data_IF_398122709992
#
_entry.id   IF_398122709992
#
_cell.length_a   1.000
_cell.length_b   1.000
_cell.length_c   1.000
_cell.angle_alpha   90.00
_cell.angle_beta   90.00
_cell.angle_gamma   90.00
#
_symmetry.space_group_name_H-M   'P 1'
#
loop_
_entity.id
_entity.type
_entity.pdbx_description
1 polymer ?
#
# COMPACT_ATOMS: atom_id res chain seq x y z
N UNK A 1 10.59 3.23 15.77
CA UNK A 1 10.41 1.87 15.76
C UNK A 1 11.51 0.88 15.97
N UNK A 2 12.41 1.10 14.88
CA UNK A 2 13.44 0.12 14.25
C UNK A 2 14.64 0.56 15.03
N UNK A 3 15.13 1.88 15.16
CA UNK A 3 16.52 2.14 15.87
C UNK A 3 16.09 1.58 17.53
N UNK A 4 14.77 1.42 17.76
CA UNK A 4 14.58 0.85 19.53
C UNK A 4 14.89 -0.50 19.21
N UNK A 5 14.28 -1.22 18.41
CA UNK A 5 14.13 -2.56 18.46
C UNK A 5 15.92 -2.85 17.99
N UNK A 6 16.64 -2.48 17.29
CA UNK A 6 17.96 -2.47 17.12
C UNK A 6 18.97 -2.07 18.45
N UNK A 7 18.29 -1.46 18.82
CA UNK A 7 19.13 -0.55 20.25
C UNK A 7 18.87 -1.61 21.57
N UNK A 8 17.66 -2.17 21.62
CA UNK A 8 17.48 -2.86 22.38
C UNK A 8 18.29 -4.42 22.32
N UNK A 9 17.99 -5.13 20.85
CA UNK A 9 18.77 -6.14 20.65
C UNK A 9 19.99 -6.17 20.60
N UNK A 10 20.83 -4.72 20.33
CA UNK A 10 22.44 -5.01 20.65
C UNK A 10 22.50 -4.65 21.71
N UNK A 11 21.38 -3.92 22.95
CA UNK A 11 22.16 -3.87 24.46
C UNK A 11 22.45 -2.20 24.37
N UNK A 12 22.27 -1.72 23.46
CA UNK A 12 22.46 0.00 23.34
C UNK A 12 24.05 0.07 23.09
N UNK A 13 24.48 -0.84 22.22
CA UNK A 13 25.98 -1.08 21.49
C UNK A 13 25.58 -0.20 19.53
N UNK A 14 24.15 -0.60 19.25
CA UNK A 14 23.86 0.32 17.73
C UNK A 14 23.40 1.25 17.73
N UNK A 15 23.09 2.52 17.38
CA UNK A 15 21.81 3.19 17.22
C UNK A 15 21.88 3.79 15.48
N UNK A 16 21.01 3.17 15.09
CA UNK A 16 20.91 2.77 13.39
C UNK A 16 19.77 3.13 13.17
N UNK A 17 19.04 3.14 12.06
CA UNK A 17 17.83 3.45 11.27
C UNK A 17 17.93 3.05 9.52
N UNK A 18 17.00 2.60 9.28
CA UNK A 18 17.36 2.70 7.46
C UNK A 18 16.59 3.83 6.85
N UNK A 19 17.48 4.07 5.10
CA UNK A 19 17.11 4.85 4.59
C UNK A 19 15.15 5.42 4.32
N UNK A 20 14.38 3.94 4.53
CA UNK A 20 13.07 3.71 4.32
C UNK A 20 12.39 4.28 5.54
N UNK A 21 12.79 4.09 6.45
CA UNK A 21 12.33 4.18 8.35
C UNK A 21 12.72 6.27 7.96
N UNK A 22 13.88 6.62 7.84
CA UNK A 22 14.16 7.82 8.06
C UNK A 22 13.70 8.43 6.75
N UNK A 23 13.15 7.95 5.61
CA UNK A 23 12.58 8.99 5.06
C UNK A 23 10.72 9.25 4.98
N UNK A 24 10.05 8.44 6.01
CA UNK A 24 9.16 8.93 7.11
C UNK A 24 9.03 9.75 8.45
N UNK A 25 10.14 10.35 8.61
CA UNK A 25 10.37 11.26 9.76
C UNK A 25 9.85 12.73 9.55
N UNK A 26 10.38 13.24 8.32
CA UNK A 26 10.35 14.71 7.63
C UNK A 26 11.61 15.20 8.29
N UNK A 27 12.37 14.67 8.39
CA UNK A 27 13.46 15.06 8.40
C UNK A 27 14.73 14.93 7.51
N UNK A 28 14.26 13.94 6.62
CA UNK A 28 15.28 13.11 5.69
C UNK A 28 15.19 13.68 4.65
N UNK A 29 16.15 13.82 3.87
CA UNK A 29 16.65 14.32 2.64
C UNK A 29 16.69 13.46 1.75
N UNK A 30 15.31 13.12 1.02
CA UNK A 30 15.18 11.58 0.05
C UNK A 30 16.15 12.12 -1.13
N UNK A 31 16.62 13.22 -1.22
CA UNK A 31 17.66 13.30 -2.52
C UNK A 31 18.56 13.69 -2.32
N UNK A 32 19.22 14.15 -1.21
CA UNK A 32 20.84 14.19 -0.51
C UNK A 32 20.91 12.99 0.13
N UNK A 33 20.21 11.84 0.70
CA UNK A 33 20.08 10.90 1.53
C UNK A 33 21.04 10.82 2.64
N UNK A 34 20.28 12.13 3.45
CA UNK A 34 21.01 12.70 4.72
C UNK A 34 19.99 12.99 5.54
N UNK A 35 20.21 13.25 6.68
CA UNK A 35 19.22 14.25 7.47
C UNK A 35 19.15 16.09 7.31
N UNK A 36 18.62 16.17 6.95
CA UNK A 36 18.10 17.66 6.91
C UNK A 36 18.26 18.52 7.56
N UNK A 37 19.68 19.52 8.12
CA UNK A 37 19.92 20.84 8.66
C UNK A 37 18.78 21.43 8.67
N UNK A 38 18.11 22.12 7.47
CA UNK A 38 17.31 23.32 8.08
C UNK A 38 16.04 22.77 8.63
N UNK A 39 15.65 21.72 8.66
CA UNK A 39 14.56 20.99 8.90
C UNK A 39 14.62 20.57 10.37
N UNK A 40 16.27 20.20 10.75
CA UNK A 40 16.40 19.78 12.08
C UNK A 40 16.65 21.00 12.95
N UNK A 41 16.72 22.41 12.04
CA UNK A 41 16.92 23.52 12.89
C UNK A 41 15.83 24.11 12.80
N UNK A 42 14.60 24.16 12.43
CA UNK A 42 12.79 24.09 12.09
C UNK A 42 12.37 23.83 13.55
N UNK A 43 12.61 22.70 13.82
CA UNK A 43 12.32 21.75 14.74
C UNK A 43 12.65 22.03 15.74
N UNK A 44 13.47 22.34 16.12
CA UNK A 44 14.76 22.21 17.27
C UNK A 44 15.17 20.89 17.23
N UNK A 45 15.59 20.00 16.33
CA UNK A 45 15.89 18.76 16.84
C UNK A 45 17.70 18.82 17.03
N UNK A 46 18.30 18.40 17.96
CA UNK A 46 19.66 18.12 17.94
C UNK A 46 20.22 16.50 16.77
N UNK A 47 21.06 17.03 16.09
CA UNK A 47 21.27 16.07 15.14
C UNK A 47 22.06 15.06 15.92
N UNK A 48 22.70 15.11 17.28
CA UNK A 48 23.07 14.14 17.84
C UNK A 48 22.50 13.17 18.87
N UNK A 49 20.90 13.46 18.41
CA UNK A 49 19.88 12.34 18.98
C UNK A 49 19.24 11.55 17.43
N UNK A 50 19.93 12.02 16.68
CA UNK A 50 19.50 11.25 15.50
C UNK A 50 20.26 10.28 14.98
N UNK A 51 19.69 8.43 15.03
CA UNK A 51 20.50 7.38 14.26
C UNK A 51 21.36 7.92 13.03
N UNK A 52 22.40 6.91 13.15
CA UNK A 52 23.16 6.84 11.61
C UNK A 52 21.85 5.89 10.91
N UNK A 53 21.86 6.45 9.46
CA UNK A 53 21.01 5.82 8.18
C UNK A 53 21.85 5.18 8.07
N UNK A 54 21.34 3.68 7.50
CA UNK A 54 22.27 2.51 6.64
C UNK A 54 21.20 2.06 5.30
N UNK A 55 21.73 1.75 4.61
CA UNK A 55 21.04 0.99 3.43
C UNK A 55 19.99 -0.09 4.05
N UNK A 56 18.97 -0.78 3.44
CA UNK A 56 17.87 -1.69 4.17
C UNK A 56 18.11 -2.68 4.07
N UNK A 57 19.39 -3.25 3.61
CA UNK A 57 20.24 -4.71 3.27
C UNK A 57 21.70 -4.45 3.75
N UNK A 58 22.26 -4.63 5.14
CA UNK A 58 23.10 -4.84 5.12
C UNK A 58 23.18 -5.19 7.08
N UNK A 59 24.67 -6.08 7.52
CA UNK A 59 24.62 -6.15 8.79
C UNK A 59 24.90 -4.88 9.68
N UNK A 60 23.93 -4.54 10.36
CA UNK A 60 24.13 -3.30 11.51
C UNK A 60 24.28 -4.14 12.83
N UNK A 61 24.32 -5.24 13.29
CA UNK A 61 25.00 -5.40 14.46
C UNK A 61 24.70 -7.10 14.73
N UNK A 62 24.82 -7.23 15.84
CA UNK A 62 24.38 -8.66 16.40
C UNK A 62 23.85 -8.90 17.87
N UNK A 63 22.43 -10.18 17.70
CA UNK A 63 21.89 -9.56 19.36
C UNK A 63 23.26 -9.99 20.22
N UNK A 64 22.61 -9.97 21.44
CA UNK A 64 23.20 -10.08 22.96
C UNK A 64 22.86 -11.68 22.73
N UNK A 65 23.90 -12.28 23.27
CA UNK A 65 23.92 -13.80 23.65
C UNK A 65 23.00 -14.30 25.11
N UNK A 66 22.79 -13.08 25.74
CA UNK A 66 22.02 -13.16 27.06
C UNK A 66 20.26 -12.77 26.72
N UNK A 67 20.13 -12.71 25.32
CA UNK A 67 18.60 -12.66 24.62
C UNK A 67 18.24 -13.71 23.98
N UNK A 68 19.29 -14.23 23.36
CA UNK A 68 19.34 -15.41 22.46
C UNK A 68 20.61 -16.37 22.39
N UNK A 69 20.49 -17.75 22.24
CA UNK A 69 21.42 -18.70 22.61
C UNK A 69 22.54 -18.47 21.74
N UNK A 70 22.37 -17.68 20.75
CA UNK A 70 23.56 -17.26 19.43
C UNK A 70 23.76 -15.78 19.21
N UNK A 71 24.58 -15.29 18.81
CA UNK A 71 24.76 -14.36 18.06
C UNK A 71 23.89 -14.27 16.90
N UNK A 72 22.95 -13.58 16.62
CA UNK A 72 21.77 -13.51 15.40
C UNK A 72 22.56 -11.88 14.59
N UNK A 73 22.80 -11.86 13.70
CA UNK A 73 23.16 -11.08 12.78
C UNK A 73 21.57 -10.25 12.41
N UNK A 74 21.40 -8.96 12.83
CA UNK A 74 20.67 -7.96 12.36
C UNK A 74 20.95 -7.06 10.77
N UNK A 75 20.21 -7.59 9.73
CA UNK A 75 20.55 -7.44 8.77
C UNK A 75 19.25 -7.01 7.13
N UNK A 76 18.18 -6.83 7.94
CA UNK A 76 17.18 -6.28 7.08
C UNK A 76 16.92 -5.00 7.94
N UNK A 77 16.24 -4.27 7.63
CA UNK A 77 15.33 -2.68 8.24
C UNK A 77 14.48 -2.15 6.97
N UNK A 78 13.32 -2.31 7.05
CA UNK A 78 12.51 -1.40 6.43
C UNK A 78 11.18 -0.93 6.72
N UNK A 79 10.59 -0.10 6.67
CA UNK A 79 9.43 0.81 6.76
C UNK A 79 8.79 -0.54 6.49
N UNK A 80 7.55 -0.35 7.09
CA UNK A 80 6.17 -1.64 7.04
C UNK A 80 5.81 -1.96 5.33
N UNK A 81 5.74 -0.18 5.00
CA UNK A 81 4.77 -0.10 3.37
C UNK A 81 6.08 -0.92 2.19
N UNK A 82 7.38 -0.49 3.03
CA UNK A 82 8.41 -0.51 1.87
C UNK A 82 9.28 -2.04 1.87
N UNK A 83 8.61 -2.62 3.19
CA UNK A 83 8.90 -4.32 3.49
C UNK A 83 7.87 -4.85 2.47
N UNK A 84 6.55 -3.92 2.46
CA UNK A 84 5.89 -5.23 1.97
C UNK A 84 5.98 -4.72 0.20
N UNK A 85 6.41 -3.41 -0.13
CA UNK A 85 6.88 -3.55 -1.58
C UNK A 85 8.07 -4.36 -1.91
N UNK A 86 8.34 -4.81 -1.26
CA UNK A 86 9.99 -5.50 -1.52
C UNK A 86 9.29 -6.74 -1.41
N UNK A 87 8.58 -7.56 -0.35
CA UNK A 87 7.92 -8.89 -0.25
C UNK A 87 7.36 -9.26 -1.27
N UNK A 88 6.54 -8.15 -1.80
CA UNK A 88 5.47 -8.70 -3.06
C UNK A 88 6.92 -8.55 -4.54
N UNK A 89 7.66 -8.29 -4.36
CA UNK A 89 8.78 -8.20 -5.47
C UNK A 89 8.74 -7.08 -6.11
N UNK A 90 7.92 -6.08 -6.21
CA UNK A 90 7.35 -5.28 -6.55
C UNK A 90 8.74 -4.47 -7.22
N UNK A 91 10.09 -4.97 -7.64
CA UNK A 91 11.56 -4.31 -8.05
C UNK A 91 11.46 -4.12 -9.03
N UNK A 92 10.05 -3.81 -10.36
CA UNK A 92 10.72 -2.85 -11.35
C UNK A 92 9.36 -1.78 -11.70
N UNK A 93 9.87 -0.76 -12.12
CA UNK A 93 9.43 0.52 -12.52
C UNK A 93 7.64 0.34 -12.88
N UNK A 94 6.71 0.87 -12.34
CA UNK A 94 5.59 0.40 -12.77
C UNK A 94 4.90 -0.34 -11.89
N UNK A 95 5.49 -1.54 -11.43
CA UNK A 95 4.97 -2.56 -10.12
C UNK A 95 4.58 -1.36 -9.04
N UNK A 96 2.82 -1.93 -8.69
CA UNK A 96 2.10 -1.57 -8.15
C UNK A 96 1.94 -2.98 -6.32
N UNK A 97 2.04 -2.29 -5.27
CA UNK A 97 1.12 -3.16 -4.31
C UNK A 97 0.30 -2.36 -3.63
N UNK A 98 -0.60 -2.96 -3.22
CA UNK A 98 -1.83 -2.18 -2.53
C UNK A 98 -2.20 -3.25 -1.26
N UNK A 99 -2.15 -3.07 -0.32
CA UNK A 99 -2.37 -3.84 0.82
C UNK A 99 -3.71 -3.55 1.56
N UNK A 100 -4.82 -4.17 1.36
CA UNK A 100 -6.28 -3.89 1.77
C UNK A 100 -6.38 -4.09 3.00
N UNK A 101 -6.29 -3.28 3.86
CA UNK A 101 -6.84 -3.54 5.65
C UNK A 101 -7.57 -2.29 5.73
N UNK A 102 -7.91 -2.16 6.95
CA UNK A 102 -9.15 -0.74 7.56
C UNK A 102 -9.27 0.09 6.65
N UNK A 103 -7.83 0.77 6.47
CA UNK A 103 -7.83 1.41 4.71
C UNK A 103 -6.84 0.88 3.99
N UNK A 104 -6.52 1.74 2.76
CA UNK A 104 -5.89 1.06 1.68
C UNK A 104 -4.25 1.39 1.44
N UNK A 105 -3.03 1.01 1.40
CA UNK A 105 -2.12 1.71 0.96
C UNK A 105 -1.09 1.25 0.01
N UNK A 106 -1.17 2.29 -1.15
CA UNK A 106 -0.24 1.95 -1.76
C UNK A 106 0.97 2.29 -2.03
N UNK A 107 2.14 1.24 -3.01
CA UNK A 107 2.63 2.15 -2.94
C UNK A 107 3.38 1.13 -4.47
N UNK A 108 4.10 2.40 -5.47
CA UNK A 108 4.16 2.64 -6.61
C UNK A 108 6.05 2.09 -6.91
N UNK A 109 6.79 1.27 -7.24
CA UNK A 109 8.21 1.18 -7.99
C UNK A 109 8.27 2.39 -8.73
N UNK A 110 8.73 3.65 -8.44
CA UNK A 110 9.01 4.77 -9.47
C UNK A 110 10.57 5.06 -10.03
N UNK A 111 11.55 3.79 -10.35
CA UNK A 111 12.17 3.93 -10.19
C UNK A 111 13.55 4.60 -9.05
N UNK A 112 14.85 4.59 -10.32
CA UNK A 112 16.33 5.33 -9.63
C UNK A 112 15.81 7.08 -8.89
N UNK A 113 15.19 7.09 -9.28
CA UNK A 113 14.75 8.69 -8.85
C UNK A 113 13.73 9.04 -8.32
N UNK A 114 13.49 9.96 -7.06
CA UNK A 114 12.51 10.91 -6.51
C UNK A 114 11.41 11.78 -7.71
N UNK A 115 10.64 10.85 -7.62
CA UNK A 115 9.17 11.91 -8.19
C UNK A 115 8.50 13.07 -7.87
N UNK A 116 8.33 14.29 -7.81
CA UNK A 116 7.57 15.37 -7.34
C UNK A 116 6.00 15.38 -7.29
N UNK A 117 5.66 14.98 -7.05
CA UNK A 117 4.03 14.15 -6.48
C UNK A 117 3.79 16.36 -7.28
N UNK A 118 2.23 15.80 -8.05
CA UNK A 118 1.27 16.98 -8.51
C UNK A 118 -0.01 16.78 -8.25
N UNK A 119 -0.07 15.46 -8.15
CA UNK A 119 -1.43 14.67 -7.36
C UNK A 119 -1.99 14.12 -5.83
N UNK A 120 -1.25 14.96 -5.19
CA UNK A 120 -1.14 14.97 -3.58
C UNK A 120 -0.45 13.27 -3.17
N UNK A 121 0.19 13.25 -3.66
CA UNK A 121 1.34 11.55 -3.18
C UNK A 121 2.28 12.06 -2.32
N UNK A 122 2.43 10.91 -1.80
CA UNK A 122 4.21 11.23 -1.16
C UNK A 122 5.06 10.36 -1.80
N UNK A 123 6.05 10.93 -1.83
CA UNK A 123 7.36 10.52 -2.85
C UNK A 123 8.06 10.01 -1.42
N UNK A 124 8.80 8.86 -1.36
CA UNK A 124 9.40 8.02 -0.18
C UNK A 124 10.63 7.58 -1.19
N UNK A 125 11.71 6.76 -0.33
CA UNK A 125 12.65 5.64 -0.31
C UNK A 125 12.09 4.47 -0.71
N UNK A 126 11.63 3.78 -1.55
CA UNK A 126 11.47 1.96 -1.59
C UNK A 126 12.35 1.44 -0.56
N UNK A 127 13.81 1.05 -1.14
CA UNK A 127 14.52 0.44 -0.32
C UNK A 127 15.98 1.26 -1.19
N UNK A 128 17.13 1.33 0.18
CA UNK A 128 18.79 1.15 -0.69
C UNK A 128 19.22 -0.14 -0.60
N UNK A 129 19.71 -0.71 -1.53
CA UNK A 129 20.61 -2.22 -1.27
C UNK A 129 22.07 -1.51 -2.58
N UNK A 130 23.30 -1.78 -0.93
CA UNK A 130 24.18 -1.20 -1.63
C UNK A 130 24.46 0.41 -2.16
N UNK A 131 24.81 0.40 -3.35
CA UNK A 131 24.37 1.83 -3.60
C UNK A 131 23.42 2.38 -4.56
N UNK A 132 22.77 1.44 -4.57
CA UNK A 132 21.83 1.30 -5.57
C UNK A 132 20.06 2.24 -4.80
N UNK A 133 19.73 2.92 -5.39
CA UNK A 133 18.37 3.28 -4.31
C UNK A 133 17.07 3.37 -5.49
N UNK A 134 16.46 2.81 -5.17
CA UNK A 134 15.03 2.86 -5.28
C UNK A 134 13.94 4.04 -4.75
N UNK A 135 12.81 4.10 -5.58
CA UNK A 135 12.36 5.16 -5.50
C UNK A 135 10.37 4.87 -5.14
N UNK A 136 9.77 5.33 -4.32
CA UNK A 136 7.84 5.13 -4.53
C UNK A 136 7.44 6.52 -4.61
N UNK A 137 6.32 6.20 -5.13
CA UNK A 137 4.85 7.37 -4.85
C UNK A 137 4.39 6.11 -4.18
N UNK A 138 3.45 6.87 -3.12
CA UNK A 138 2.66 6.42 -2.06
C UNK A 138 1.42 7.04 -1.88
N UNK A 139 -0.03 6.67 -2.03
CA UNK A 139 -0.75 6.74 -1.90
C UNK A 139 -1.43 5.99 -0.74
N UNK A 140 -2.62 6.91 -0.15
CA UNK A 140 -3.44 5.91 0.97
C UNK A 140 -5.11 6.51 0.64
N UNK A 141 -5.73 5.43 1.32
CA UNK A 141 -7.04 5.28 1.25
C UNK A 141 -7.88 5.19 2.67
N UNK A 142 -8.18 6.08 3.37
CA UNK A 142 -8.89 5.20 4.63
C UNK A 142 -9.55 4.67 4.84
N UNK A 143 -10.80 4.31 4.11
CA UNK A 143 -11.86 3.62 4.25
C UNK A 143 -11.52 2.32 3.51
N UNK A 144 -10.81 1.42 3.28
CA UNK A 144 -11.07 0.06 2.94
C UNK A 144 -11.76 -0.42 3.15
N UNK A 145 -11.16 -1.97 3.71
CA UNK A 145 -12.40 -3.18 4.46
C UNK A 145 -12.91 -2.44 5.73
N UNK A 146 -12.74 -1.31 5.98
CA UNK A 146 -13.95 -0.53 7.03
C UNK A 146 -14.97 -0.51 6.56
N UNK A 147 -15.38 -0.02 5.00
CA UNK A 147 -16.67 -0.07 4.51
C UNK A 147 -17.27 -1.61 5.19
N UNK A 148 -16.76 -2.43 4.89
CA UNK A 148 -17.27 -4.06 5.22
C UNK A 148 -17.35 -4.27 6.61
N UNK A 149 -16.74 -3.55 7.72
CA UNK A 149 -17.61 -3.64 8.62
C UNK A 149 -18.36 -3.18 9.24
N UNK A 150 -18.61 -1.30 8.49
CA UNK A 150 -19.80 -0.75 8.92
C UNK A 150 -21.15 -1.55 7.93
N UNK A 151 -20.91 -2.29 6.83
CA UNK A 151 -22.04 -2.70 6.31
C UNK A 151 -22.78 -3.89 7.44
N UNK A 152 -21.59 -4.51 8.16
CA UNK A 152 -21.95 -5.65 9.37
C UNK A 152 -22.66 -4.64 10.63
N UNK A 153 -21.26 -3.81 10.87
CA UNK A 153 -21.82 -3.06 12.41
C UNK A 153 -22.62 -2.23 12.89
N UNK A 154 -22.69 -1.05 11.45
CA UNK A 154 -23.56 0.25 11.76
C UNK A 154 -24.57 -0.53 10.76
N UNK A 155 -25.16 -0.89 9.33
CA UNK A 155 -26.18 -1.33 8.75
C UNK A 155 -26.55 -2.98 8.97
N UNK A 156 -26.00 -3.40 9.70
CA UNK A 156 -26.57 -4.92 10.21
C UNK A 156 -26.98 -5.96 8.82
N UNK A 157 -26.91 -5.51 7.86
CA UNK A 157 -26.95 -6.33 6.39
C UNK A 157 -25.92 -7.62 5.87
N UNK A 158 -24.51 -7.76 6.93
CA UNK A 158 -24.10 -8.84 6.67
C UNK A 158 -23.98 -9.51 8.49
N UNK A 159 -23.53 -10.57 8.79
CA UNK A 159 -22.83 -10.86 9.88
C UNK A 159 -21.61 -11.08 10.19
N UNK A 160 -20.99 -11.49 8.95
CA UNK A 160 -19.76 -11.66 9.00
C UNK A 160 -19.16 -10.78 7.98
N UNK A 161 -17.82 -10.53 7.77
CA UNK A 161 -17.04 -10.08 6.90
C UNK A 161 -16.89 -10.91 5.60
N UNK A 162 -16.76 -11.88 5.10
CA UNK A 162 -16.66 -13.24 4.66
C UNK A 162 -18.13 -12.90 3.59
N UNK A 163 -19.19 -12.84 4.40
CA UNK A 163 -20.21 -12.79 3.96
C UNK A 163 -20.61 -11.64 2.70
N UNK A 164 -19.79 -10.45 2.83
CA UNK A 164 -19.82 -9.16 1.69
C UNK A 164 -19.93 -9.87 0.74
N UNK A 165 -18.86 -10.99 0.16
CA UNK A 165 -18.61 -11.77 -1.17
C UNK A 165 -19.52 -12.50 -2.14
N UNK A 166 -20.09 -12.81 -0.77
CA UNK A 166 -21.46 -14.05 -0.98
C UNK A 166 -23.03 -13.21 -1.63
N UNK A 167 -23.03 -11.92 -0.53
CA UNK A 167 -24.26 -11.32 -0.54
C UNK A 167 -23.79 -10.20 -2.33
N UNK A 168 -22.45 -9.77 -2.59
CA UNK A 168 -22.49 -8.88 -3.35
C UNK A 168 -22.27 -9.83 -4.91
N UNK A 169 -22.43 -11.08 -4.73
CA UNK A 169 -21.98 -12.13 -6.51
C UNK A 169 -22.89 -12.68 -6.23
N UNK A 170 -24.63 -12.12 -5.58
CA UNK A 170 -25.63 -12.66 -5.75
C UNK A 170 -26.04 -11.97 -6.58
N UNK A 171 -25.81 -10.21 -7.47
CA UNK A 171 -26.31 -9.69 -8.24
C UNK A 171 -25.02 -9.53 -9.26
N UNK A 172 -25.65 -8.74 -10.72
CA UNK A 172 -24.62 -8.87 -11.66
C UNK A 172 -23.85 -7.80 -11.45
N UNK A 173 -24.48 -6.98 -11.03
CA UNK A 173 -24.00 -5.68 -10.92
C UNK A 173 -24.41 -5.16 -9.67
N UNK A 174 -23.93 -3.40 -9.48
CA UNK A 174 -24.47 -2.57 -8.77
C UNK A 174 -25.40 -1.92 -8.35
N UNK A 175 -26.28 -2.34 -10.03
CA UNK A 175 -27.40 -2.04 -10.50
C UNK A 175 -27.58 -0.32 -10.74
N UNK A 176 -26.65 0.34 -10.77
CA UNK A 176 -26.44 1.72 -11.42
C UNK A 176 -26.49 2.27 -10.00
N UNK A 177 -25.82 2.06 -8.78
CA UNK A 177 -25.44 2.66 -7.52
C UNK A 177 -23.98 2.68 -6.95
N UNK A 178 -24.18 3.67 -6.51
CA UNK A 178 -22.70 3.95 -6.24
C UNK A 178 -22.30 4.66 -4.80
N UNK A 179 -21.34 3.99 -4.21
CA UNK A 179 -20.93 4.19 -2.62
C UNK A 179 -19.34 4.57 -2.71
N UNK A 180 -19.61 6.42 -2.18
CA UNK A 180 -18.63 6.97 -2.02
C UNK A 180 -18.17 6.48 -0.16
N UNK A 181 -17.00 5.55 0.02
CA UNK A 181 -17.07 5.16 1.42
C UNK A 181 -16.11 6.48 2.22
N UNK A 182 -16.15 7.71 2.07
CA UNK A 182 -15.94 8.85 3.02
C UNK A 182 -16.28 8.94 4.40
N UNK A 183 -16.41 7.94 5.11
CA UNK A 183 -16.77 7.63 6.35
C UNK A 183 -16.19 8.80 7.55
N UNK A 184 -14.30 8.72 6.71
CA UNK A 184 -13.65 9.51 7.89
C UNK A 184 -12.56 10.76 6.68
N UNK A 185 -13.85 11.00 5.50
CA UNK A 185 -12.79 11.98 4.69
C UNK A 185 -12.48 11.42 3.39
N UNK A 186 -11.70 11.87 2.46
CA UNK A 186 -11.11 11.05 1.58
C UNK A 186 -9.66 11.45 1.51
N UNK A 187 -8.86 10.80 1.47
CA UNK A 187 -7.36 10.69 1.48
C UNK A 187 -6.85 10.90 -0.11
N UNK A 188 -5.85 10.64 -0.48
CA UNK A 188 -5.27 10.57 -1.20
C UNK A 188 -6.15 9.94 -2.69
N UNK A 189 -6.29 10.91 -3.86
CA UNK A 189 -5.42 12.25 -4.46
C UNK A 189 -6.50 13.24 -4.31
N UNK A 190 -7.38 13.06 -2.93
CA UNK A 190 -8.52 14.27 -3.20
C UNK A 190 -8.13 15.28 -0.98
N UNK A 191 -7.66 14.31 -0.40
CA UNK A 191 -7.33 15.15 0.92
C UNK A 191 -8.16 16.07 1.25
N UNK A 192 -9.66 15.70 1.60
CA UNK A 192 -10.56 16.27 1.54
C UNK A 192 -11.13 15.13 3.06
N UNK A 193 -11.21 16.10 4.64
CA UNK A 193 -11.18 15.43 5.84
C UNK A 193 -13.19 15.99 5.98
N UNK A 194 -13.40 16.59 5.64
CA UNK A 194 -14.45 17.51 5.72
C UNK A 194 -16.07 16.76 5.02
N UNK A 195 -15.49 15.73 3.84
CA UNK A 195 -16.50 15.19 3.49
C UNK A 195 -17.03 14.00 4.01
N UNK A 196 -18.27 13.61 3.69
CA UNK A 196 -18.51 12.32 3.97
C UNK A 196 -19.25 11.38 3.17
N UNK A 197 -19.38 9.87 3.53
CA UNK A 197 -19.47 9.02 2.26
C UNK A 197 -21.37 9.21 2.28
N UNK A 198 -21.61 8.58 0.63
CA UNK A 198 -22.54 8.55 0.29
C UNK A 198 -22.87 7.51 -0.46
N UNK A 199 -24.34 7.24 -1.06
CA UNK A 199 -24.68 6.15 -1.67
C UNK A 199 -25.84 7.17 -2.89
N UNK A 200 -25.63 6.78 -3.93
CA UNK A 200 -26.30 7.68 -5.24
C UNK A 200 -26.71 6.34 -5.64
N UNK A 201 -27.98 6.94 -6.29
CA UNK A 201 -28.52 5.85 -7.96
C UNK A 201 -29.18 5.34 -7.64
N UNK A 202 -29.51 5.00 -6.27
CA UNK A 202 -30.83 3.85 -5.44
C UNK A 202 -31.92 4.16 -5.78
N UNK A 203 -32.61 2.75 -6.39
CA UNK A 203 -34.16 3.22 -7.31
C UNK A 203 -34.78 2.00 -6.70
N UNK A 204 -36.05 1.94 -6.69
CA UNK A 204 -36.73 0.93 -6.39
C UNK A 204 -36.43 -0.66 -6.10
N UNK A 205 -35.94 -1.23 -7.12
CA UNK A 205 -35.09 -2.23 -7.15
C UNK A 205 -33.85 -2.36 -6.16
N UNK A 206 -33.60 -1.19 -5.68
CA UNK A 206 -32.08 -1.93 -5.07
C UNK A 206 -32.29 -2.13 -3.84
N UNK A 207 -31.22 -3.52 -3.69
CA UNK A 207 -31.37 -4.38 -2.38
C UNK A 207 -30.08 -4.20 -1.27
N UNK A 208 -30.39 -4.93 -0.59
CA UNK A 208 -28.80 -4.88 0.16
C UNK A 208 -27.81 -5.65 -0.44
N UNK A 209 -27.90 -6.39 -1.58
CA UNK A 209 -27.15 -7.05 -2.55
C UNK A 209 -26.42 -5.40 -3.32
N UNK A 210 -27.00 -4.89 -3.95
CA UNK A 210 -26.54 -3.72 -4.56
C UNK A 210 -25.90 -2.73 -3.95
N UNK A 211 -26.19 -2.91 -2.40
CA UNK A 211 -25.61 -1.77 -1.27
C UNK A 211 -23.94 -2.52 -1.16
N UNK A 212 -23.59 -3.71 -0.96
CA UNK A 212 -22.98 -4.86 -0.76
C UNK A 212 -22.02 -4.94 -1.69
N UNK A 213 -22.54 -4.70 -2.84
CA UNK A 213 -21.67 -4.54 -4.24
C UNK A 213 -20.90 -3.51 -4.46
N UNK A 214 -21.81 -1.97 -4.56
CA UNK A 214 -21.50 -0.92 -4.49
C UNK A 214 -20.44 -0.36 -3.50
N UNK A 215 -20.02 -1.07 -2.19
CA UNK A 215 -19.81 -1.00 -1.24
C UNK A 215 -18.19 -1.69 -1.64
N UNK A 216 -18.15 -2.57 -2.53
CA UNK A 216 -16.87 -3.52 -2.68
C UNK A 216 -16.18 -2.07 -4.16
N UNK A 217 -17.13 -2.33 -5.06
CA UNK A 217 -16.56 -1.46 -5.96
C UNK A 217 -15.99 -0.17 -5.50
N UNK A 218 -16.28 0.46 -4.63
CA UNK A 218 -16.03 2.13 -4.12
C UNK A 218 -14.72 1.49 -3.34
N UNK A 219 -14.35 0.67 -2.89
CA UNK A 219 -13.19 0.81 -2.67
C UNK A 219 -12.00 0.12 -4.39
N UNK A 220 -12.55 -0.20 -5.10
CA UNK A 220 -11.66 -0.60 -6.07
C UNK A 220 -11.55 1.04 -7.05
N UNK A 221 -12.81 1.67 -6.88
CA UNK A 221 -12.70 3.43 -7.47
C UNK A 221 -11.39 3.89 -6.95
N UNK A 222 -11.72 3.85 -5.54
CA UNK A 222 -10.64 4.54 -5.10
C UNK A 222 -9.29 4.02 -5.49
N UNK A 223 -9.51 3.15 -5.09
CA UNK A 223 -7.93 2.36 -5.87
C UNK A 223 -7.61 2.66 -7.24
N UNK A 224 -8.39 2.73 -8.15
CA UNK A 224 -7.92 3.37 -9.37
C UNK A 224 -7.80 4.69 -9.47
N UNK A 225 -8.60 5.41 -8.47
CA UNK A 225 -7.98 6.97 -8.46
C UNK A 225 -6.72 7.19 -8.21
N UNK A 226 -5.96 6.56 -7.00
CA UNK A 226 -5.15 6.67 -6.40
C UNK A 226 -3.53 5.94 -7.69
N UNK A 227 -4.26 5.03 -8.19
CA UNK A 227 -3.28 4.82 -9.05
C UNK A 227 -2.91 5.78 -10.20
N UNK A 228 -3.66 5.95 -10.65
CA UNK A 228 -4.28 7.02 -11.95
C UNK A 228 -3.26 8.11 -11.25
N UNK A 229 -3.15 8.43 -10.29
CA UNK A 229 -2.69 9.40 -9.82
C UNK A 229 -0.85 9.46 -9.77
N UNK A 230 -1.13 7.87 -9.64
CA UNK A 230 0.93 7.48 -9.72
C UNK A 230 1.28 7.54 -11.30
N UNK A 231 0.34 6.85 -12.07
CA UNK A 231 0.56 6.72 -13.57
C UNK A 231 1.24 8.11 -14.11
N UNK A 232 0.25 9.41 -13.60
CA UNK A 232 0.20 10.92 -13.95
C UNK A 232 1.70 11.34 -13.41
N UNK A 233 2.12 11.47 -12.47
CA UNK A 233 2.69 11.84 -11.61
C UNK A 233 4.55 11.12 -11.86
N UNK A 234 4.42 9.77 -12.24
CA UNK A 234 5.59 8.74 -12.56
C UNK A 234 5.86 9.39 -14.20
N UNK A 235 4.95 9.59 -14.42
CA UNK A 235 4.81 9.07 -16.26
C UNK A 235 5.55 7.82 -16.51
N UNK A 236 5.08 6.99 -15.79
CA UNK A 236 5.16 5.38 -15.78
C UNK A 236 3.69 4.53 -16.09
N UNK A 237 3.63 3.63 -16.79
CA UNK A 237 2.55 2.80 -17.18
C UNK A 237 2.05 1.85 -16.10
N UNK A 238 1.33 1.31 -15.77
CA UNK A 238 0.83 0.24 -14.44
C UNK A 238 1.82 -1.01 -15.39
N UNK A 239 2.55 -1.59 -14.96
CA UNK A 239 2.46 -3.40 -14.86
C UNK A 239 1.40 -4.29 -14.72
N UNK A 240 1.31 -3.71 -13.31
CA UNK A 240 0.54 -5.02 -12.80
C UNK A 240 0.07 -4.49 -10.77
N UNK A 241 -0.65 -4.97 -10.34
CA UNK A 241 -1.29 -4.36 -9.68
C UNK A 241 -0.79 -6.19 -8.15
N UNK A 242 -0.30 -6.05 -7.44
CA UNK A 242 0.41 -7.06 -6.30
C UNK A 242 -0.71 -6.75 -5.10
N UNK A 243 -1.48 -7.60 -4.71
CA UNK A 243 -2.65 -6.92 -3.13
C UNK A 243 -2.58 -7.98 -2.45
N UNK A 244 -2.22 -7.99 -1.37
CA UNK A 244 -2.14 -7.97 -0.01
C UNK A 244 -3.29 -7.78 1.24
N UNK A 245 -3.11 -8.01 2.26
CA UNK A 245 -4.38 -7.54 3.27
C UNK A 245 -5.42 -8.59 3.66
N UNK A 246 -6.30 -8.51 4.20
CA UNK A 246 -7.66 -8.87 4.76
C UNK A 246 -8.76 -9.02 3.17
N UNK A 247 -9.00 -8.27 2.91
CA UNK A 247 -10.09 -7.54 1.78
C UNK A 247 -9.48 -8.39 0.70
N UNK A 248 -8.04 -8.82 0.25
CA UNK A 248 -7.89 -9.04 -0.99
C UNK A 248 -7.95 -10.46 -1.03
N UNK A 249 -8.45 -11.11 -0.15
CA UNK A 249 -9.38 -12.10 -0.23
C UNK A 249 -10.82 -12.51 -0.67
N UNK A 250 -11.39 -11.09 -1.25
CA UNK A 250 -12.61 -11.01 -1.92
C UNK A 250 -12.14 -11.21 -3.28
N UNK A 251 -12.63 -12.33 -4.09
CA UNK A 251 -12.52 -12.64 -5.61
C UNK A 251 -13.55 -11.49 -6.20
N UNK A 252 -14.53 -11.06 -5.75
CA UNK A 252 -15.30 -10.07 -6.68
C UNK A 252 -14.94 -8.92 -6.15
N UNK A 253 -14.21 -8.47 -5.30
CA UNK A 253 -13.02 -7.12 -5.49
C UNK A 253 -12.08 -7.20 -6.03
N UNK A 254 -11.30 -8.41 -5.88
CA UNK A 254 -10.28 -8.18 -7.03
C UNK A 254 -10.43 -8.51 -8.71
N UNK A 255 -11.44 -9.43 -8.97
CA UNK A 255 -11.66 -9.13 -10.34
C UNK A 255 -12.24 -7.69 -10.78
N UNK A 256 -13.19 -7.12 -9.74
CA UNK A 256 -13.45 -5.81 -10.47
C UNK A 256 -12.38 -4.96 -10.46
N UNK A 257 -11.12 -4.92 -9.80
CA UNK A 257 -10.13 -4.19 -9.68
C UNK A 257 -9.66 -4.04 -10.51
N UNK A 258 -9.31 -5.63 -11.29
CA UNK A 258 -8.22 -6.25 -12.26
C UNK A 258 -9.41 -4.96 -13.74
N UNK A 259 -10.80 -5.32 -14.09
CA UNK A 259 -11.36 -4.80 -14.87
C UNK A 259 -11.39 -3.42 -14.86
N UNK A 260 -11.73 -2.72 -13.62
CA UNK A 260 -11.50 -1.42 -13.48
C UNK A 260 -10.12 -0.62 -14.12
N UNK A 261 -8.97 -0.94 -13.81
CA UNK A 261 -7.79 -0.73 -14.13
C UNK A 261 -7.35 -1.24 -15.15
N UNK A 262 -7.94 -2.01 -16.07
CA UNK A 262 -7.64 -2.45 -17.12
C UNK A 262 -6.29 -3.38 -17.20
N UNK A 263 -5.89 -3.91 -15.55
CA UNK A 263 -4.57 -4.77 -15.84
C UNK A 263 -4.74 -6.02 -14.78
N UNK A 264 -3.63 -6.92 -14.43
CA UNK A 264 -3.36 -8.16 -14.04
C UNK A 264 -3.37 -7.65 -12.44
N UNK A 265 -4.16 -8.20 -11.72
CA UNK A 265 -4.22 -8.33 -10.32
C UNK A 265 -3.40 -9.43 -9.74
N UNK A 266 -2.40 -9.45 -8.95
CA UNK A 266 -2.20 -10.85 -8.36
C UNK A 266 -2.25 -11.31 -6.91
N UNK A 267 -2.95 -11.87 -6.36
CA UNK A 267 -2.49 -11.76 -4.98
C UNK A 267 -1.66 -13.08 -4.75
N UNK A 268 -0.49 -13.37 -3.71
CA UNK A 268 0.40 -13.80 -3.41
C UNK A 268 -0.03 -15.24 -2.73
N UNK A 269 1.27 -16.27 -2.82
CA UNK A 269 0.41 -17.45 -1.89
C UNK A 269 0.46 -17.03 -0.59
N UNK A 270 1.90 -16.43 -0.13
CA UNK A 270 2.25 -15.40 1.14
C UNK A 270 1.87 -14.53 1.23
N UNK A 271 0.89 -14.08 1.86
CA UNK A 271 -0.05 -12.96 2.42
C UNK A 271 0.27 -11.83 3.45
N UNK A 272 1.68 -12.27 4.18
CA UNK A 272 2.54 -11.67 5.24
C UNK A 272 3.75 -11.12 4.41
N UNK A 273 3.60 -10.25 3.43
CA UNK A 273 4.63 -9.81 2.76
C UNK A 273 5.37 -8.55 3.51
N UNK A 274 4.76 -8.18 4.58
CA UNK A 274 5.95 -7.27 5.08
C UNK A 274 6.71 -7.92 5.97
N UNK A 275 6.56 -9.00 6.38
CA UNK A 275 7.79 -9.76 7.46
C UNK A 275 8.49 -10.60 6.23
N UNK A 276 7.75 -10.49 5.19
CA UNK A 276 8.71 -11.86 3.78
C UNK A 276 9.71 -10.61 3.54
N UNK A 277 9.35 -9.09 3.09
CA UNK A 277 10.02 -8.30 2.81
C UNK A 277 11.57 -7.94 3.59
N UNK A 278 11.21 -7.75 4.86
CA UNK A 278 11.82 -7.83 5.87
C UNK A 278 13.32 -8.84 5.80
N UNK A 279 12.68 -10.20 5.88
CA UNK A 279 13.42 -11.30 5.94
C UNK A 279 13.91 -11.78 4.55
N UNK A 280 13.78 -11.46 3.47
CA UNK A 280 14.25 -10.85 1.91
C UNK A 280 15.70 -10.53 1.87
N UNK A 281 15.52 -8.75 2.54
CA UNK A 281 16.17 -7.75 3.15
C UNK A 281 17.69 -8.57 3.75
N UNK A 282 17.17 -8.74 4.73
CA UNK A 282 18.01 -9.37 5.60
C UNK A 282 19.21 -10.91 4.93
N UNK A 283 18.22 -11.64 4.14
CA UNK A 283 18.57 -13.07 3.67
C UNK A 283 19.93 -12.32 2.58
N UNK A 284 19.52 -11.48 1.72
CA UNK A 284 20.42 -11.02 0.88
C UNK A 284 21.56 -10.22 1.89
N UNK A 285 21.58 -9.78 2.86
CA UNK A 285 22.80 -9.00 3.72
C UNK A 285 23.99 -10.08 4.04
N UNK A 286 23.19 -11.18 4.21
CA UNK A 286 23.75 -12.44 5.14
C UNK A 286 24.56 -12.92 4.05
N UNK A 287 24.03 -12.71 2.61
CA UNK A 287 23.94 -14.23 1.59
C UNK A 287 23.36 -15.25 1.46
N UNK A 288 22.23 -15.51 2.06
CA UNK A 288 20.91 -16.57 1.91
C UNK A 288 20.82 -16.88 0.53
N UNK A 289 20.70 -15.38 0.14
CA UNK A 289 20.36 -15.58 -1.26
C UNK A 289 21.49 -14.47 -2.29
N UNK A 290 21.63 -14.89 -3.34
CA UNK A 290 22.81 -13.91 -3.60
C UNK A 290 22.31 -12.78 -4.59
N UNK A 291 21.04 -12.76 -4.85
CA UNK A 291 20.54 -11.45 -5.36
C UNK A 291 19.11 -11.36 -5.66
N UNK A 292 18.47 -10.23 -5.97
CA UNK A 292 17.33 -9.88 -6.35
C UNK A 292 16.45 -11.21 -6.77
N UNK A 293 17.11 -11.66 -8.03
CA UNK A 293 16.64 -12.50 -9.08
C UNK A 293 16.11 -13.81 -8.80
N UNK A 294 17.44 -14.38 -7.70
CA UNK A 294 17.21 -15.72 -6.99
C UNK A 294 15.63 -15.18 -5.62
N UNK A 295 15.67 -14.37 -5.50
CA UNK A 295 14.18 -13.97 -4.75
C UNK A 295 13.21 -14.42 -5.44
N UNK A 296 13.14 -14.03 -6.27
CA UNK A 296 11.81 -13.65 -7.07
C UNK A 296 11.36 -14.93 -7.98
N UNK A 297 12.48 -16.20 -8.01
CA UNK A 297 12.02 -17.40 -7.94
C UNK A 297 11.19 -18.18 -7.06
N UNK A 298 11.43 -17.43 -5.39
CA UNK A 298 10.72 -17.94 -4.73
C UNK A 298 9.53 -17.43 -4.28
N UNK A 299 9.24 -16.24 -5.39
CA UNK A 299 7.78 -15.36 -4.94
C UNK A 299 6.62 -16.42 -6.24
N UNK A 300 5.79 -16.84 -5.30
CA UNK A 300 4.95 -17.54 -5.76
C UNK A 300 3.34 -16.74 -5.77
N UNK A 301 2.48 -16.44 -6.95
CA UNK A 301 1.00 -16.11 -6.99
C UNK A 301 0.04 -17.57 -6.63
N UNK A 302 -0.77 -17.03 -5.62
CA UNK A 302 -2.05 -17.86 -5.52
C UNK A 302 -2.84 -17.87 -6.54
N UNK A 303 -3.35 -16.89 -7.01
CA UNK A 303 -4.42 -16.12 -7.42
C UNK A 303 -3.97 -15.06 -8.57
N UNK A 304 -4.27 -15.18 -9.98
CA UNK A 304 -4.28 -13.65 -10.97
C UNK A 304 -5.81 -13.75 -11.43
N UNK A 305 -6.34 -12.30 -11.33
CA UNK A 305 -7.15 -11.67 -11.96
C UNK A 305 -7.03 -10.79 -13.26
N UNK A 306 -7.77 -11.33 -14.25
CA UNK A 306 -7.26 -11.01 -15.49
C UNK A 306 -8.83 -9.70 -16.13
N UNK A 307 -8.25 -8.86 -16.03
CA UNK A 307 -9.21 -7.75 -16.71
C UNK A 307 -10.24 -8.56 -17.80
N UNK A 308 -11.62 -8.54 -17.80
CA UNK A 308 -13.05 -9.46 -18.35
C UNK A 308 -13.03 -8.70 -19.98
N UNK A 309 -12.45 -7.82 -20.07
CA UNK A 309 -12.48 -7.43 -21.67
C UNK A 309 -13.76 -6.22 -22.11
N UNK A 310 -14.35 -5.92 -20.62
CA UNK A 310 -15.68 -4.92 -20.50
C UNK A 310 -15.56 -3.84 -20.79
N UNK A 311 -14.58 -3.26 -21.61
CA UNK A 311 -13.51 -1.80 -21.63
C UNK A 311 -15.12 -0.76 -21.85
N UNK A 312 -15.84 -0.59 -22.56
CA UNK A 312 -16.82 0.45 -22.29
C UNK A 312 -17.50 0.65 -20.98
N UNK A 313 -18.04 -1.00 -20.90
CA UNK A 313 -18.35 -0.82 -19.15
C UNK A 313 -18.42 -0.42 -18.31
N UNK A 314 -16.80 -0.77 -18.30
CA UNK A 314 -15.69 0.29 -17.31
C UNK A 314 -15.64 1.51 -17.31
N UNK A 315 -15.36 1.98 -18.59
CA UNK A 315 -15.31 3.37 -18.88
C UNK A 315 -16.77 4.78 -18.46
N UNK A 316 -18.13 3.33 -18.39
CA UNK A 316 -19.00 4.08 -18.32
C UNK A 316 -19.32 4.19 -16.62
N UNK A 317 -18.70 3.29 -16.03
CA UNK A 317 -18.60 3.11 -14.64
C UNK A 317 -18.04 3.91 -13.78
N UNK A 318 -16.77 4.59 -14.46
CA UNK A 318 -15.72 5.24 -14.22
C UNK A 318 -16.02 6.99 -14.09
N UNK A 319 -17.24 6.80 -15.33
CA UNK A 319 -17.79 8.37 -15.38
C UNK A 319 -18.66 8.55 -14.48
N UNK A 320 -19.78 7.48 -13.70
CA UNK A 320 -20.65 7.67 -12.92
C UNK A 320 -19.96 7.45 -11.51
N UNK A 321 -18.63 6.82 -11.60
CA UNK A 321 -17.82 7.68 -10.10
C UNK A 321 -17.57 8.59 -10.41
N UNK A 322 -16.57 9.41 -11.14
CA UNK A 322 -16.51 11.04 -11.07
C UNK A 322 -17.86 11.81 -10.73
N UNK A 323 -18.47 11.23 -11.50
CA UNK A 323 -20.20 12.00 -10.28
C UNK A 323 -20.22 11.80 -9.18
N UNK A 324 -19.98 10.88 -8.95
CA UNK A 324 -20.71 10.65 -7.44
C UNK A 324 -19.68 11.20 -6.39
N UNK A 325 -18.85 11.31 -6.57
CA UNK A 325 -17.55 11.73 -5.68
C UNK A 325 -17.49 13.37 -5.77
N UNK A 326 -17.48 13.82 -6.91
CA UNK A 326 -17.95 15.37 -7.45
C UNK A 326 -19.02 15.88 -6.47
N UNK A 327 -20.03 15.18 -6.82
CA UNK A 327 -21.13 15.56 -5.40
C UNK A 327 -21.12 15.29 -3.73
N UNK A 328 -19.92 14.78 -3.72
CA UNK A 328 -19.39 14.57 -2.09
C UNK A 328 -18.21 15.98 -2.09
N UNK A 329 -17.67 16.04 -3.14
CA UNK A 329 -16.79 16.97 -2.73
C UNK A 329 -17.32 18.45 -3.43
N UNK A 330 -18.43 18.69 -3.56
CA UNK A 330 -19.05 20.06 -3.73
C UNK A 330 -20.27 20.55 -2.94
N UNK A 331 -19.79 19.67 -1.79
CA UNK A 331 -20.94 19.98 -0.33
C UNK A 331 -19.60 20.76 0.93
#
# INVERSE_FOLDING_TARGET
VDSWLVWKLTRGEVHVTDVTNASRTMLYNIHRLAWDPELLELFGIPAAMLPEVKTSSEIYGHTKTTLFAHKIPIAGIAGDQQAALFGQMCTEPGMVKNTYGTGCFLLMNSGDKPVVSKNNLLATIAWKIGEEVTYALEGSIFVGGAIVQWLRDGLGIIRSSGEVETLAHSVPDAGGVYFVPALTGLAAPYWNQDVRGAISGISRGTTAAHIARAALEGIAFQTMDVVNAMIRDAGIELKELRVDGGAAANNVLMQFQADILNTTVIRPKIIETTALGAAYLAGLAVGYWSDIHEIRQHWHKEKEFIPSGEQQKMEELKEGWRDAVDRVLER
#
